data_IF_102922753806
#
_entry.id   IF_102922753806
#
_cell.length_a   1.000
_cell.length_b   1.000
_cell.length_c   1.000
_cell.angle_alpha   90.00
_cell.angle_beta   90.00
_cell.angle_gamma   90.00
#
_symmetry.space_group_name_H-M   'P 1'
#
loop_
_entity.id
_entity.type
_entity.pdbx_description
1 polymer ?
#
# COMPACT_ATOMS: atom_id res chain seq x y z
N UNK A 1 19.70 18.33 7.25
CA UNK A 1 20.43 19.61 7.55
C UNK A 1 19.76 20.53 6.60
N UNK A 2 19.73 21.60 7.55
CA UNK A 2 19.18 22.88 6.70
C UNK A 2 20.08 24.02 6.99
N UNK A 3 20.50 24.86 6.13
CA UNK A 3 22.09 25.70 6.45
C UNK A 3 21.55 27.11 5.97
N UNK A 4 21.06 28.03 6.95
CA UNK A 4 20.85 29.37 5.91
C UNK A 4 19.67 29.54 5.76
N UNK A 5 18.14 28.41 5.74
CA UNK A 5 17.14 28.02 5.30
C UNK A 5 16.93 27.31 3.98
N UNK A 6 18.61 26.70 3.76
CA UNK A 6 18.98 26.09 2.54
C UNK A 6 18.95 24.57 3.19
N UNK A 7 18.14 23.48 2.60
CA UNK A 7 18.49 21.94 3.10
C UNK A 7 19.79 21.64 1.79
N UNK A 8 20.60 21.33 2.98
CA UNK A 8 21.70 21.31 2.86
C UNK A 8 21.94 19.71 2.24
N UNK A 9 22.01 18.59 3.06
CA UNK A 9 22.03 17.42 3.14
C UNK A 9 20.67 16.95 3.59
N UNK A 10 20.23 16.15 3.26
CA UNK A 10 18.81 15.55 4.34
C UNK A 10 19.04 13.36 4.29
N UNK A 11 20.09 13.04 3.52
CA UNK A 11 20.23 11.51 3.14
C UNK A 11 21.10 11.30 4.44
N UNK A 12 20.20 10.33 5.23
CA UNK A 12 20.11 9.67 6.41
C UNK A 12 21.43 8.89 6.38
N UNK A 13 22.00 8.35 5.07
CA UNK A 13 23.46 8.19 5.37
C UNK A 13 24.38 8.47 5.99
N UNK A 14 24.55 10.26 5.01
CA UNK A 14 25.31 10.37 5.34
C UNK A 14 24.88 11.45 6.68
N UNK A 15 24.22 11.69 7.00
CA UNK A 15 23.67 12.19 8.71
C UNK A 15 23.91 11.26 9.54
N UNK A 16 24.31 9.73 9.51
CA UNK A 16 24.70 9.07 10.35
C UNK A 16 25.75 8.92 10.40
N UNK A 17 26.98 9.28 9.54
CA UNK A 17 28.05 9.03 9.41
C UNK A 17 28.97 10.28 9.89
N UNK A 18 27.97 11.48 9.95
CA UNK A 18 28.63 13.00 10.37
C UNK A 18 28.14 12.56 11.68
N UNK A 19 26.87 11.84 12.32
CA UNK A 19 26.52 12.00 13.53
C UNK A 19 26.19 10.32 14.35
N UNK A 20 27.31 10.04 14.98
CA UNK A 20 27.51 8.43 15.35
C UNK A 20 25.92 8.49 16.12
N UNK A 21 24.88 7.63 16.03
CA UNK A 21 23.96 7.75 16.76
C UNK A 21 24.48 7.05 18.33
N UNK A 22 23.88 7.34 19.22
CA UNK A 22 24.45 7.52 20.87
C UNK A 22 23.89 6.14 21.33
N UNK A 23 25.81 5.59 21.33
CA UNK A 23 25.87 4.31 22.25
C UNK A 23 25.64 4.32 23.33
N UNK A 24 25.15 3.16 24.11
CA UNK A 24 25.17 3.07 25.71
C UNK A 24 26.70 3.35 26.23
N UNK A 25 27.34 3.16 25.55
CA UNK A 25 29.55 3.26 25.83
C UNK A 25 29.40 4.39 25.56
N UNK A 26 29.04 5.58 24.38
CA UNK A 26 29.35 6.60 24.68
C UNK A 26 28.49 7.55 25.42
N UNK A 27 27.25 7.14 26.03
CA UNK A 27 27.14 8.28 27.03
C UNK A 27 27.73 8.01 28.14
N UNK A 28 27.84 6.95 28.59
CA UNK A 28 29.01 6.60 29.64
C UNK A 28 30.71 7.18 30.13
N UNK A 29 30.67 7.39 28.64
CA UNK A 29 32.29 8.07 28.32
C UNK A 29 32.09 9.55 28.35
N UNK A 30 30.87 9.92 27.66
CA UNK A 30 30.59 11.63 27.63
C UNK A 30 30.52 12.15 29.46
N UNK A 31 29.88 11.35 30.34
CA UNK A 31 29.62 11.54 31.58
C UNK A 31 31.31 11.77 32.68
N UNK A 32 31.80 11.00 32.10
CA UNK A 32 33.42 10.94 32.69
C UNK A 32 33.90 12.06 31.95
N UNK A 33 34.75 12.68 31.05
CA UNK A 33 35.80 13.11 30.42
C UNK A 33 35.17 13.99 29.79
N UNK A 34 33.78 14.74 29.78
CA UNK A 34 33.72 16.34 29.76
C UNK A 34 33.23 17.11 28.50
N UNK A 35 34.13 16.03 27.43
CA UNK A 35 33.90 16.60 26.20
C UNK A 35 34.02 15.62 24.93
N UNK A 36 33.03 15.21 24.62
CA UNK A 36 32.95 13.90 23.50
C UNK A 36 32.10 14.58 22.65
N UNK A 37 32.26 15.58 21.16
CA UNK A 37 30.99 15.79 20.37
C UNK A 37 30.82 14.58 19.53
N UNK A 38 29.40 14.10 19.83
CA UNK A 38 29.16 13.17 18.86
C UNK A 38 29.47 13.56 16.76
N UNK A 39 30.22 14.35 16.94
CA UNK A 39 29.92 14.73 15.72
C UNK A 39 31.03 14.56 15.00
N UNK A 40 30.99 13.24 14.00
CA UNK A 40 32.97 12.99 13.35
C UNK A 40 33.97 14.56 12.87
N UNK A 41 34.96 14.07 13.20
CA UNK A 41 35.68 15.17 12.56
C UNK A 41 36.72 14.73 11.06
N UNK A 42 35.82 13.55 10.46
CA UNK A 42 36.55 13.30 8.78
C UNK A 42 35.07 13.06 8.35
N UNK A 43 35.01 14.07 7.33
CA UNK A 43 34.12 13.78 5.95
C UNK A 43 33.63 13.33 5.66
N UNK A 44 32.58 12.51 5.80
CA UNK A 44 31.85 11.43 5.14
C UNK A 44 31.95 10.93 3.65
N UNK A 45 32.59 10.16 3.41
CA UNK A 45 32.89 9.53 2.56
C UNK A 45 31.82 9.34 1.08
N UNK A 46 30.55 9.42 1.75
CA UNK A 46 29.52 9.74 0.75
C UNK A 46 29.12 11.25 0.11
N UNK A 47 29.79 11.95 0.69
CA UNK A 47 29.92 13.60 0.25
C UNK A 47 30.59 14.08 -0.52
N UNK A 48 31.48 13.08 -1.10
CA UNK A 48 32.29 12.86 -2.70
C UNK A 48 31.90 11.99 -3.39
N UNK A 49 30.60 11.27 -3.40
CA UNK A 49 30.27 9.97 -3.67
C UNK A 49 28.96 10.80 -4.65
N UNK A 50 29.46 10.28 -6.08
CA UNK A 50 27.95 10.65 -7.00
C UNK A 50 26.71 9.28 -6.97
N UNK A 51 26.66 8.79 -5.58
CA UNK A 51 25.73 7.98 -4.90
C UNK A 51 25.57 8.37 -3.42
N UNK A 52 24.85 9.32 -3.23
CA UNK A 52 24.88 10.04 -1.78
C UNK A 52 24.33 9.03 -0.59
N UNK A 53 23.20 8.31 -0.95
CA UNK A 53 22.04 7.37 -0.69
C UNK A 53 22.57 5.65 -0.37
N UNK A 54 23.96 5.68 -0.43
CA UNK A 54 25.10 4.10 -0.55
C UNK A 54 26.33 4.67 0.09
N UNK A 55 26.57 3.75 1.23
CA UNK A 55 28.18 3.47 1.72
C UNK A 55 29.23 2.47 0.59
N UNK A 56 30.04 2.74 0.14
CA UNK A 56 30.91 2.22 -0.62
C UNK A 56 31.51 0.57 -0.09
N UNK A 57 32.01 0.45 0.81
CA UNK A 57 32.34 -0.66 1.64
C UNK A 57 31.33 -1.61 2.29
N UNK A 58 29.89 -1.57 1.65
CA UNK A 58 29.03 -2.12 2.57
C UNK A 58 29.43 -4.13 2.72
N UNK A 59 29.50 -4.74 3.60
CA UNK A 59 29.54 -6.02 3.18
C UNK A 59 28.37 -6.72 3.85
N UNK A 60 27.71 -7.54 3.37
CA UNK A 60 26.92 -8.81 3.84
C UNK A 60 27.29 -10.13 3.39
N UNK A 61 26.05 -10.70 4.26
CA UNK A 61 27.10 -12.33 4.22
C UNK A 61 26.29 -12.83 3.34
N UNK A 62 25.79 -12.52 3.16
CA UNK A 62 24.65 -13.02 1.52
C UNK A 62 24.09 -11.82 1.07
N UNK A 63 24.31 -11.83 -0.07
CA UNK A 63 23.59 -10.97 -1.26
C UNK A 63 22.01 -11.66 -1.67
N UNK A 64 20.90 -10.36 -1.21
CA UNK A 64 19.97 -10.73 -1.68
C UNK A 64 19.12 -9.21 -2.07
N UNK A 65 18.11 -9.55 -2.85
CA UNK A 65 17.28 -8.19 -3.06
C UNK A 65 15.70 -8.72 -3.34
N UNK A 66 14.80 -8.58 -3.07
CA UNK A 66 13.52 -8.66 -2.64
C UNK A 66 13.05 -7.13 -3.24
N UNK A 67 12.02 -7.34 -4.19
CA UNK A 67 11.21 -6.51 -5.11
C UNK A 67 9.71 -6.70 -5.24
N UNK A 68 8.90 -5.57 -4.13
CA UNK A 68 7.54 -5.53 -3.53
C UNK A 68 6.66 -4.63 -4.91
N UNK A 69 5.92 -5.10 -5.41
CA UNK A 69 4.79 -4.58 -6.32
C UNK A 69 3.54 -4.20 -4.84
N UNK A 70 3.47 -3.67 -4.52
CA UNK A 70 2.18 -3.41 -3.78
C UNK A 70 1.34 -2.35 -4.43
N UNK A 71 0.03 -2.77 -4.81
CA UNK A 71 -0.76 -1.81 -4.89
C UNK A 71 -2.33 -1.56 -4.06
N UNK A 72 -2.64 -0.20 -4.20
CA UNK A 72 -4.31 -0.05 -3.84
C UNK A 72 -4.76 0.48 -4.60
N UNK A 73 -6.04 -0.09 -4.65
CA UNK A 73 -7.26 -0.04 -5.40
C UNK A 73 -8.17 1.02 -4.48
N UNK A 74 -8.64 2.06 -5.40
CA UNK A 74 -9.43 3.15 -5.03
C UNK A 74 -10.80 2.93 -6.10
N UNK A 75 -12.14 2.91 -5.45
CA UNK A 75 -13.03 2.77 -6.80
C UNK A 75 -14.07 3.31 -5.92
N UNK A 76 -14.92 3.96 -6.83
CA UNK A 76 -16.39 4.62 -6.13
C UNK A 76 -17.51 4.13 -6.96
N UNK A 77 -18.62 3.10 -6.20
CA UNK A 77 -19.56 2.83 -7.29
C UNK A 77 -20.48 3.45 -6.35
N UNK A 78 -21.51 4.07 -7.79
CA UNK A 78 -22.47 5.25 -6.97
C UNK A 78 -23.83 4.07 -6.71
N UNK A 79 -24.91 5.16 -6.10
CA UNK A 79 -26.23 3.70 -6.30
C UNK A 79 -27.12 3.04 -7.13
N UNK A 80 -26.47 3.61 -8.13
CA UNK A 80 -26.91 2.79 -9.57
C UNK A 80 -26.40 1.86 -9.84
N UNK A 81 -25.39 1.32 -9.07
CA UNK A 81 -24.43 0.44 -9.28
C UNK A 81 -23.28 0.50 -10.84
N UNK A 82 -23.04 2.02 -11.02
CA UNK A 82 -21.59 2.33 -12.33
C UNK A 82 -20.47 2.86 -11.25
N UNK A 83 -19.56 2.72 -12.04
CA UNK A 83 -18.34 3.07 -11.64
C UNK A 83 -18.06 3.69 -11.71
N UNK A 84 -17.63 4.80 -10.95
CA UNK A 84 -17.49 6.22 -10.72
C UNK A 84 -15.99 6.60 -10.90
N UNK A 85 -15.59 6.15 -10.14
CA UNK A 85 -14.13 6.14 -9.95
C UNK A 85 -13.06 4.69 -9.63
N UNK A 86 -12.06 4.18 -10.46
CA UNK A 86 -11.80 2.85 -10.23
C UNK A 86 -9.98 3.26 -10.74
N UNK A 87 -9.45 3.70 -10.04
CA UNK A 87 -8.20 4.11 -9.92
C UNK A 87 -6.74 2.69 -9.10
N UNK A 88 -5.65 2.77 -9.53
CA UNK A 88 -4.54 2.07 -8.90
C UNK A 88 -3.64 3.26 -8.57
N UNK A 89 -3.44 2.96 -6.95
CA UNK A 89 -1.84 3.47 -6.74
C UNK A 89 -1.23 2.21 -6.33
N UNK A 90 -0.18 2.10 -7.22
CA UNK A 90 1.43 1.37 -6.90
C UNK A 90 2.43 1.78 -6.48
N UNK A 91 3.28 0.86 -5.86
CA UNK A 91 5.06 1.53 -5.83
C UNK A 91 5.46 0.01 -5.49
N UNK A 92 6.31 -0.07 -6.10
CA UNK A 92 7.57 -0.63 -5.75
C UNK A 92 8.32 -0.11 -4.94
N UNK A 93 8.07 -1.40 -4.13
CA UNK A 93 9.48 -1.53 -2.54
C UNK A 93 10.46 -2.18 -3.06
N UNK A 94 11.54 -2.19 -2.44
CA UNK A 94 12.68 -2.83 -2.68
C UNK A 94 13.41 -3.11 -1.44
N UNK A 95 13.60 -4.22 -1.01
CA UNK A 95 14.78 -4.51 -0.36
C UNK A 95 15.84 -5.14 -0.23
N UNK A 96 16.66 -4.28 -0.17
CA UNK A 96 18.31 -4.62 -0.93
C UNK A 96 19.38 -5.03 0.22
N UNK A 97 19.75 -6.42 0.47
CA UNK A 97 21.12 -6.52 1.10
C UNK A 97 21.88 -6.65 0.61
N UNK A 98 22.65 -6.02 -0.19
CA UNK A 98 24.18 -6.15 -1.32
C UNK A 98 24.69 -5.54 -1.06
N UNK A 99 26.28 -5.92 -1.31
CA UNK A 99 27.48 -5.86 -1.20
C UNK A 99 28.26 -4.72 -1.69
N UNK A 100 29.19 -3.74 -1.74
CA UNK A 100 29.45 -3.33 -2.49
C UNK A 100 28.88 -2.11 -2.91
N UNK A 101 28.82 -1.45 -4.19
CA UNK A 101 28.37 -0.64 -5.01
C UNK A 101 27.82 -1.58 -6.43
N UNK A 102 26.47 -1.99 -5.94
CA UNK A 102 25.70 -3.06 -7.33
C UNK A 102 24.68 -1.60 -7.86
N UNK A 103 25.01 -2.16 -9.47
CA UNK A 103 24.42 -1.85 -10.43
C UNK A 103 23.10 -2.40 -10.86
N UNK A 104 21.49 -2.06 -10.67
CA UNK A 104 20.97 -2.74 -10.73
C UNK A 104 19.74 -2.25 -12.24
N UNK A 105 18.68 -2.92 -12.89
CA UNK A 105 18.67 -3.20 -14.00
C UNK A 105 17.39 -3.51 -13.96
N UNK A 106 15.73 -3.04 -13.73
CA UNK A 106 14.58 -3.46 -13.77
C UNK A 106 13.80 -2.83 -14.71
N UNK A 107 13.22 -4.05 -15.61
CA UNK A 107 12.19 -4.22 -16.91
C UNK A 107 11.24 -4.35 -16.43
N UNK A 108 9.86 -4.02 -16.97
CA UNK A 108 8.59 -4.00 -16.99
C UNK A 108 7.90 -4.64 -18.08
N UNK A 109 6.90 -5.66 -18.46
CA UNK A 109 6.67 -6.37 -19.55
C UNK A 109 5.83 -5.70 -20.35
N UNK A 110 5.43 -4.52 -19.95
CA UNK A 110 4.06 -3.33 -20.36
C UNK A 110 4.31 -2.50 -19.35
N UNK A 111 5.43 -1.36 -20.01
CA UNK A 111 5.86 0.09 -19.21
C UNK A 111 4.54 0.79 -19.84
N UNK A 112 4.11 0.74 -20.43
CA UNK A 112 3.40 1.77 -21.27
C UNK A 112 2.02 2.33 -20.01
N UNK A 113 2.09 1.02 -19.30
CA UNK A 113 1.04 1.62 -17.94
C UNK A 113 1.27 2.72 -17.21
N UNK A 114 2.69 3.05 -16.92
CA UNK A 114 3.38 3.65 -15.90
C UNK A 114 3.45 5.32 -16.43
N UNK A 115 2.15 5.98 -16.83
CA UNK A 115 2.11 7.27 -17.65
C UNK A 115 1.91 8.32 -17.06
N UNK A 116 1.71 7.93 -15.30
CA UNK A 116 2.19 8.96 -14.65
C UNK A 116 3.15 7.71 -13.13
N UNK A 117 4.19 8.26 -12.96
CA UNK A 117 5.47 7.82 -12.03
C UNK A 117 6.08 8.41 -11.87
N UNK A 118 6.78 8.43 -10.67
CA UNK A 118 7.52 9.31 -9.89
C UNK A 118 8.82 7.97 -9.31
N UNK A 119 10.31 8.80 -9.00
CA UNK A 119 11.40 7.60 -9.27
C UNK A 119 11.94 8.04 -7.57
N UNK A 120 12.55 7.12 -6.84
CA UNK A 120 13.51 7.43 -6.04
C UNK A 120 15.21 8.28 -7.13
N UNK A 121 15.43 9.14 -6.06
CA UNK A 121 16.61 9.65 -6.43
C UNK A 121 17.43 8.99 -7.20
N UNK A 122 17.62 7.52 -6.80
CA UNK A 122 18.36 6.50 -7.08
C UNK A 122 18.45 6.15 -8.40
N UNK A 123 17.01 6.45 -9.07
CA UNK A 123 17.45 6.29 -10.23
C UNK A 123 17.70 6.99 -11.69
N UNK A 124 18.37 6.91 -12.33
CA UNK A 124 18.60 7.08 -13.40
C UNK A 124 17.73 7.71 -14.55
N UNK A 125 17.57 8.29 -14.97
CA UNK A 125 16.47 9.37 -15.33
C UNK A 125 16.42 9.21 -17.33
N UNK A 126 17.43 8.98 -17.79
CA UNK A 126 17.76 8.82 -19.26
C UNK A 126 17.76 7.53 -19.97
N UNK A 127 18.17 6.09 -18.85
CA UNK A 127 17.60 5.38 -19.26
C UNK A 127 15.94 4.85 -19.20
N UNK A 128 15.38 5.30 -18.60
CA UNK A 128 13.82 5.58 -18.06
C UNK A 128 13.04 6.30 -19.92
N UNK A 129 14.06 7.44 -19.86
CA UNK A 129 13.11 8.11 -21.03
C UNK A 129 13.33 7.20 -22.17
N UNK A 130 14.35 6.93 -22.33
CA UNK A 130 15.08 6.05 -23.51
C UNK A 130 14.36 4.60 -23.52
N UNK A 131 14.22 3.90 -23.24
CA UNK A 131 13.83 3.06 -23.15
C UNK A 131 12.98 2.31 -21.72
N UNK A 132 12.34 2.83 -20.85
CA UNK A 132 11.37 2.42 -20.28
C UNK A 132 11.88 1.35 -19.26
N UNK A 133 13.77 1.62 -19.12
CA UNK A 133 14.60 0.92 -18.15
C UNK A 133 14.68 1.47 -16.93
N UNK A 134 14.34 0.91 -15.99
CA UNK A 134 15.14 1.50 -14.21
C UNK A 134 16.04 1.16 -14.31
N UNK A 135 17.00 2.13 -14.08
CA UNK A 135 18.50 2.13 -13.13
C UNK A 135 18.92 2.39 -12.40
N UNK A 136 19.37 2.08 -11.49
CA UNK A 136 19.62 2.83 -10.26
C UNK A 136 21.06 1.76 -8.94
N UNK A 137 21.37 2.31 -8.59
CA UNK A 137 22.28 2.15 -7.49
C UNK A 137 21.56 1.69 -6.07
N UNK A 138 20.94 1.14 -5.39
CA UNK A 138 19.90 0.69 -4.54
C UNK A 138 20.69 1.25 -2.96
N UNK A 139 19.75 2.36 -2.14
CA UNK A 139 20.11 2.25 -0.77
C UNK A 139 20.20 0.96 -0.17
N UNK A 140 20.58 0.51 0.52
CA UNK A 140 20.77 -0.66 1.44
C UNK A 140 19.33 -0.58 2.43
N UNK A 141 18.91 -1.80 2.63
CA UNK A 141 17.75 -2.48 3.53
C UNK A 141 16.28 -1.51 2.46
N UNK A 142 15.31 -1.55 3.40
CA UNK A 142 14.36 -1.09 2.63
C UNK A 142 14.22 0.53 2.20
N UNK A 143 13.49 0.47 0.98
CA UNK A 143 13.29 1.89 0.05
C UNK A 143 12.17 1.83 -1.07
N UNK A 144 11.56 2.99 -1.10
CA UNK A 144 10.35 2.84 -2.24
C UNK A 144 11.58 3.43 -3.27
N UNK A 145 10.89 2.52 -4.61
CA UNK A 145 12.50 2.91 -5.85
C UNK A 145 11.56 3.41 -6.69
N UNK A 146 10.15 3.29 -7.18
CA UNK A 146 9.02 4.52 -7.59
C UNK A 146 7.62 3.93 -6.74
N UNK A 147 6.88 4.88 -7.27
CA UNK A 147 5.70 4.95 -7.35
C UNK A 147 4.72 5.65 -8.75
N UNK A 148 3.78 4.81 -9.08
CA UNK A 148 2.73 4.77 -10.06
C UNK A 148 1.18 4.88 -9.77
N UNK A 149 0.74 5.65 -10.72
CA UNK A 149 -0.90 5.89 -10.54
C UNK A 149 -1.51 5.09 -12.19
N UNK A 150 -2.29 4.25 -11.96
CA UNK A 150 -3.28 3.95 -12.93
C UNK A 150 -4.60 4.37 -13.21
N UNK A 151 -5.62 5.17 -14.00
CA UNK A 151 -6.29 5.72 -13.82
C UNK A 151 -7.69 4.99 -14.75
N UNK A 152 -8.78 5.24 -14.11
CA UNK A 152 -9.86 4.77 -15.16
C UNK A 152 -9.60 2.94 -15.79
N UNK A 153 -9.52 2.08 -14.59
CA UNK A 153 -9.72 1.23 -14.86
C UNK A 153 -11.13 0.44 -15.44
N UNK A 154 -11.39 -0.49 -15.96
CA UNK A 154 -12.76 -0.75 -16.42
C UNK A 154 -13.66 -1.40 -15.30
N UNK A 155 -13.06 -2.19 -14.08
CA UNK A 155 -13.68 -2.86 -13.55
C UNK A 155 -13.09 -3.21 -12.25
N UNK A 156 -13.94 -3.59 -11.14
CA UNK A 156 -13.18 -4.39 -9.97
C UNK A 156 -12.99 -5.92 -10.26
N UNK A 157 -12.09 -6.74 -8.72
CA UNK A 157 -12.69 -7.92 -8.41
C UNK A 157 -13.57 -8.05 -7.64
N UNK A 158 -14.35 -7.51 -7.10
CA UNK A 158 -15.17 -7.58 -5.86
C UNK A 158 -16.15 -6.59 -6.28
N UNK A 159 -17.38 -7.40 -6.44
CA UNK A 159 -19.20 -6.46 -6.37
C UNK A 159 -19.29 -6.42 -4.91
N UNK A 160 -20.39 -5.23 -4.41
CA UNK A 160 -20.89 -5.22 -3.06
C UNK A 160 -22.73 -4.57 -3.42
N UNK A 161 -23.30 -5.31 -3.10
CA UNK A 161 -24.80 -5.00 -3.92
C UNK A 161 -25.38 -4.57 -2.83
N UNK A 162 -25.72 -3.42 -1.89
CA UNK A 162 -26.81 -3.14 -1.07
C UNK A 162 -28.15 -3.01 -1.36
N UNK A 163 -29.15 -3.30 -0.83
CA UNK A 163 -30.16 -3.03 -1.26
C UNK A 163 -31.27 -2.86 0.11
N UNK A 164 -31.46 -1.32 0.27
CA UNK A 164 -32.39 -0.94 1.85
C UNK A 164 -33.66 -0.47 1.36
N UNK A 165 -34.68 -0.79 1.83
CA UNK A 165 -36.25 -0.52 1.78
C UNK A 165 -36.63 0.08 3.31
N UNK A 166 -37.66 0.68 3.39
CA UNK A 166 -38.02 1.30 4.43
C UNK A 166 -39.52 1.68 4.21
N UNK A 167 -40.46 1.24 5.22
CA UNK A 167 -41.84 1.11 5.35
C UNK A 167 -42.36 1.23 7.15
N UNK A 168 -43.05 1.86 7.40
CA UNK A 168 -43.65 2.25 9.13
C UNK A 168 -43.00 2.49 9.42
N UNK A 169 -41.54 3.09 9.70
CA UNK A 169 -40.62 2.88 10.67
C UNK A 169 -39.54 1.65 10.79
N UNK A 170 -39.94 0.72 9.89
CA UNK A 170 -38.60 -0.27 9.93
C UNK A 170 -38.06 -0.19 8.51
N UNK A 171 -36.78 -0.20 8.33
CA UNK A 171 -36.13 -0.63 7.44
C UNK A 171 -35.52 -2.40 7.23
N UNK A 172 -35.66 -2.59 6.22
CA UNK A 172 -34.90 -3.98 5.84
C UNK A 172 -33.80 -3.77 5.21
N UNK A 173 -32.53 -4.12 5.47
CA UNK A 173 -31.00 -4.58 4.47
C UNK A 173 -30.75 -5.56 4.25
N UNK A 174 -29.91 -5.62 3.34
CA UNK A 174 -29.71 -7.08 2.22
C UNK A 174 -28.34 -6.56 1.78
N UNK A 175 -27.06 -6.55 1.99
CA UNK A 175 -25.77 -6.82 1.36
C UNK A 175 -25.71 -8.21 0.97
N UNK A 176 -25.14 -7.97 -0.48
CA UNK A 176 -24.52 -9.22 -1.26
C UNK A 176 -23.52 -8.70 -1.48
N UNK A 177 -22.42 -9.93 -1.55
CA UNK A 177 -20.87 -9.85 -1.97
C UNK A 177 -20.70 -10.64 -2.80
N UNK A 178 -19.62 -10.64 -3.93
CA UNK A 178 -19.38 -11.47 -4.56
C UNK A 178 -18.26 -11.11 -5.50
N UNK A 179 -17.28 -12.01 -6.18
CA UNK A 179 -16.26 -12.10 -7.06
C UNK A 179 -16.89 -11.50 -8.25
N UNK A 180 -15.98 -10.43 -9.08
CA UNK A 180 -16.42 -9.90 -10.42
C UNK A 180 -14.53 -9.85 -10.77
N UNK A 181 -14.80 -9.88 -12.42
CA UNK A 181 -13.41 -10.10 -13.28
C UNK A 181 -12.42 -10.94 -11.98
N UNK A 182 -12.95 -11.97 -11.88
CA UNK A 182 -11.66 -12.83 -11.45
C UNK A 182 -10.40 -12.62 -11.57
N UNK A 183 -9.45 -12.30 -10.58
CA UNK A 183 -7.58 -12.47 -10.47
C UNK A 183 -6.89 -13.20 -10.81
N UNK A 184 -7.54 -14.61 -10.60
CA UNK A 184 -7.44 -15.97 -10.81
C UNK A 184 -6.01 -16.26 -9.67
N UNK A 185 -6.87 -15.43 -8.36
CA UNK A 185 -5.78 -16.39 -7.45
C UNK A 185 -6.94 -15.58 -5.88
N UNK A 186 -6.82 -15.82 -5.19
CA UNK A 186 -7.69 -15.91 -3.73
C UNK A 186 -7.98 -14.85 -3.65
N UNK A 187 -8.86 -14.02 -3.03
CA UNK A 187 -9.18 -12.61 -2.49
C UNK A 187 -9.47 -12.92 -0.94
N UNK A 188 -8.67 -12.27 -0.46
CA UNK A 188 -8.70 -12.22 1.21
C UNK A 188 -8.76 -11.48 2.27
N UNK A 189 -9.22 -11.84 3.55
CA UNK A 189 -9.68 -10.25 4.33
C UNK A 189 -10.33 -9.28 4.08
N UNK A 190 -12.03 -10.05 3.17
CA UNK A 190 -12.59 -9.10 2.54
C UNK A 190 -13.24 -8.74 3.93
N UNK A 191 -14.08 -7.50 3.99
CA UNK A 191 -14.59 -6.93 5.18
C UNK A 191 -15.78 -5.64 4.28
N UNK A 192 -16.83 -5.86 4.40
CA UNK A 192 -17.91 -4.19 4.51
C UNK A 192 -18.23 -4.21 5.75
N UNK A 193 -17.70 -2.35 5.63
CA UNK A 193 -18.11 -1.77 7.08
C UNK A 193 -18.99 -0.47 6.87
N UNK A 194 -19.82 0.24 7.65
CA UNK A 194 -20.90 0.97 7.08
C UNK A 194 -21.21 2.03 8.25
N UNK A 195 -21.56 3.09 8.66
CA UNK A 195 -21.83 3.54 9.71
C UNK A 195 -23.51 3.44 9.49
N UNK A 196 -24.48 2.99 10.79
CA UNK A 196 -25.67 3.38 10.84
C UNK A 196 -26.03 4.62 10.65
N UNK A 197 -27.02 5.17 9.91
CA UNK A 197 -27.71 6.18 9.51
C UNK A 197 -28.27 6.85 11.55
N UNK A 198 -28.06 8.15 11.48
CA UNK A 198 -27.99 8.76 13.29
C UNK A 198 -29.64 8.12 13.38
N UNK A 199 -30.38 8.47 12.47
CA UNK A 199 -31.65 8.00 12.87
C UNK A 199 -32.64 6.37 13.16
N UNK A 200 -31.61 5.39 13.02
CA UNK A 200 -31.90 4.19 13.39
C UNK A 200 -31.38 3.63 14.83
N UNK A 201 -32.00 3.71 15.71
CA UNK A 201 -32.52 3.34 16.76
C UNK A 201 -31.96 1.93 17.56
N UNK A 202 -32.12 1.02 16.36
CA UNK A 202 -31.91 -0.47 16.79
C UNK A 202 -31.47 -0.75 15.18
N UNK A 203 -30.48 -2.15 15.49
CA UNK A 203 -30.04 -2.69 14.04
C UNK A 203 -29.75 -4.34 14.70
N UNK A 204 -30.88 -5.45 13.89
CA UNK A 204 -30.69 -6.67 13.99
C UNK A 204 -30.32 -7.11 12.75
N UNK A 205 -28.58 -7.59 12.69
CA UNK A 205 -28.09 -7.92 11.39
C UNK A 205 -27.95 -9.36 11.59
N UNK A 206 -27.50 -10.29 10.52
CA UNK A 206 -27.30 -11.44 10.60
C UNK A 206 -26.79 -11.55 8.82
N UNK A 207 -25.66 -12.35 9.17
CA UNK A 207 -25.41 -12.89 7.36
C UNK A 207 -25.23 -14.64 7.51
N UNK A 208 -24.83 -15.07 6.40
CA UNK A 208 -25.43 -16.39 6.09
C UNK A 208 -23.96 -16.98 6.29
N UNK A 209 -22.37 -16.17 5.99
CA UNK A 209 -21.39 -16.45 5.83
C UNK A 209 -20.63 -14.96 6.68
N UNK A 210 -19.80 -15.49 7.71
CA UNK A 210 -18.89 -14.16 8.30
C UNK A 210 -19.53 -14.20 9.37
N UNK A 211 -18.60 -12.90 10.03
CA UNK A 211 -19.44 -12.56 11.62
C UNK A 211 -19.81 -10.62 10.71
N UNK A 212 -20.84 -10.34 11.66
CA UNK A 212 -21.56 -9.50 11.83
C UNK A 212 -20.97 -8.63 13.00
N UNK A 213 -21.07 -7.32 13.05
CA UNK A 213 -20.34 -6.90 14.41
C UNK A 213 -21.57 -5.20 14.62
N UNK A 214 -21.86 -5.02 15.47
CA UNK A 214 -22.23 -3.47 15.58
C UNK A 214 -21.75 -2.53 16.57
N UNK A 215 -21.45 -2.00 16.41
CA UNK A 215 -19.93 -1.61 17.39
C UNK A 215 -20.77 -0.43 18.39
N UNK A 216 -20.46 0.33 19.66
CA UNK A 216 -21.05 1.17 20.49
C UNK A 216 -21.30 2.85 19.74
N UNK A 217 -19.93 2.82 18.40
CA UNK A 217 -20.39 4.46 17.85
C UNK A 217 -21.65 3.82 16.93
N UNK A 218 -21.90 3.13 16.66
CA UNK A 218 -22.91 2.23 15.27
C UNK A 218 -21.71 2.09 14.13
N UNK A 219 -21.04 1.97 13.92
CA UNK A 219 -20.00 1.11 13.33
C UNK A 219 -20.51 -0.53 12.90
N UNK A 220 -20.93 -0.73 11.81
CA UNK A 220 -21.55 -1.77 11.60
C UNK A 220 -20.46 -2.48 10.73
N UNK A 221 -19.68 -3.81 11.39
CA UNK A 221 -18.89 -4.14 10.57
C UNK A 221 -19.15 -5.72 10.35
N UNK A 222 -18.89 -6.04 9.13
CA UNK A 222 -19.50 -7.34 8.53
C UNK A 222 -17.64 -8.05 7.73
N UNK A 223 -17.10 -8.66 9.04
CA UNK A 223 -15.72 -9.93 8.23
C UNK A 223 -16.06 -10.58 7.62
N UNK A 224 -15.98 -10.97 6.25
CA UNK A 224 -16.02 -12.11 5.42
C UNK A 224 -14.93 -12.96 5.50
N UNK A 225 -14.05 -12.51 5.31
CA UNK A 225 -12.70 -13.15 5.07
C UNK A 225 -12.47 -13.73 3.47
N UNK A 226 -13.18 -14.62 3.11
CA UNK A 226 -12.87 -15.32 2.04
C UNK A 226 -14.34 -15.75 0.90
N UNK A 227 -14.94 -15.26 0.10
CA UNK A 227 -15.59 -15.78 -0.55
C UNK A 227 -16.04 -17.08 -0.65
N UNK A 228 -16.85 -18.24 -0.08
CA UNK A 228 -16.96 -19.37 -0.50
C UNK A 228 -17.58 -19.47 -1.76
N UNK A 229 -17.07 -21.23 -2.04
CA UNK A 229 -17.02 -21.72 -3.83
C UNK A 229 -18.77 -21.38 -3.77
N UNK A 230 -19.49 -22.47 -3.00
CA UNK A 230 -21.30 -22.94 -3.09
C UNK A 230 -21.78 -21.76 -3.06
N UNK A 231 -22.11 -20.33 -2.30
CA UNK A 231 -22.83 -19.18 -2.24
C UNK A 231 -21.86 -17.91 -1.96
N UNK A 232 -22.58 -17.22 -2.88
CA UNK A 232 -22.33 -15.57 -2.42
C UNK A 232 -22.76 -15.06 -0.66
N UNK A 233 -21.85 -14.38 0.04
CA UNK A 233 -21.76 -14.19 1.70
C UNK A 233 -23.24 -12.93 0.81
N UNK A 234 -23.89 -13.09 1.84
CA UNK A 234 -25.05 -12.13 2.38
C UNK A 234 -25.29 -11.75 3.34
N UNK A 235 -25.15 -10.63 4.01
CA UNK A 235 -25.76 -9.72 5.12
C UNK A 235 -27.34 -8.94 4.60
N UNK A 236 -28.12 -9.34 5.52
CA UNK A 236 -29.51 -9.06 5.83
C UNK A 236 -30.01 -9.03 7.31
N UNK A 237 -30.80 -8.00 7.66
CA UNK A 237 -31.73 -7.66 8.72
C UNK A 237 -32.59 -6.77 8.73
N UNK A 238 -32.93 -6.01 9.56
CA UNK A 238 -34.00 -5.11 10.25
C UNK A 238 -33.35 -4.28 10.94
N UNK A 239 -33.37 -2.68 10.60
CA UNK A 239 -33.32 -1.13 11.27
C UNK A 239 -34.48 -0.82 11.51
N UNK A 240 -34.61 -0.23 12.87
CA UNK A 240 -35.91 0.41 13.60
C UNK A 240 -35.36 1.85 13.45
N UNK A 241 -36.56 2.61 12.85
CA UNK A 241 -36.03 3.98 12.73
C UNK A 241 -36.50 4.90 14.05
N UNK A 242 -36.21 5.97 14.36
CA UNK A 242 -36.93 7.00 15.10
C UNK A 242 -38.48 7.41 15.14
N UNK A 243 -38.85 7.72 16.25
CA UNK A 243 -40.33 7.51 16.05
C UNK A 243 -40.68 8.80 15.60
N UNK A 244 -41.19 8.70 14.57
CA UNK A 244 -41.84 9.64 13.71
C UNK A 244 -41.47 9.63 12.01
N UNK A 245 -40.24 9.14 12.09
CA UNK A 245 -40.50 8.62 10.51
C UNK A 245 -40.33 7.32 9.96
N UNK A 246 -41.36 7.71 9.16
CA UNK A 246 -41.70 6.30 8.36
C UNK A 246 -40.93 5.68 6.76
N UNK A 247 -39.76 6.73 6.78
CA UNK A 247 -38.77 5.82 5.63
C UNK A 247 -37.29 6.64 5.79
N UNK A 248 -36.30 5.81 5.62
CA UNK A 248 -35.20 6.31 5.70
C UNK A 248 -34.91 7.52 4.47
N UNK A 249 -34.41 8.05 4.80
CA UNK A 249 -33.89 9.61 3.86
C UNK A 249 -31.79 9.99 3.88
N UNK A 250 -31.36 9.13 4.75
CA UNK A 250 -29.73 9.12 4.56
C UNK A 250 -29.68 7.30 4.58
N UNK A 251 -28.57 7.15 2.98
CA UNK A 251 -28.86 5.96 2.84
C UNK A 251 -27.12 5.86 3.29
N UNK A 252 -26.38 5.08 3.87
CA UNK A 252 -25.27 4.61 4.32
C UNK A 252 -24.58 4.63 3.04
N UNK A 253 -22.97 4.61 3.17
CA UNK A 253 -21.73 4.55 2.63
C UNK A 253 -21.31 3.19 2.95
N UNK A 254 -21.08 2.38 2.07
CA UNK A 254 -20.14 0.79 2.30
C UNK A 254 -19.02 0.72 1.81
N UNK A 255 -17.90 0.63 3.43
CA UNK A 255 -16.25 0.71 2.94
C UNK A 255 -16.03 -0.88 2.57
N UNK A 256 -15.48 -1.16 1.65
CA UNK A 256 -14.69 -2.45 1.22
C UNK A 256 -13.55 -2.68 1.60
N UNK A 257 -13.32 -3.75 2.04
CA UNK A 257 -11.14 -4.15 1.85
C UNK A 257 -11.71 -5.26 1.19
N UNK A 258 -10.30 -5.60 1.36
CA UNK A 258 -9.79 -6.93 0.48
C UNK A 258 -8.25 -6.60 0.47
N UNK A 259 -8.12 -8.06 0.30
CA UNK A 259 -6.37 -8.26 0.09
C UNK A 259 -6.06 -9.60 -1.25
N UNK A 260 -5.39 -9.52 -2.15
CA UNK A 260 -4.78 -10.05 -2.98
C UNK A 260 -3.35 -10.49 -3.04
N UNK A 261 -3.54 -11.72 -3.02
CA UNK A 261 -1.69 -11.84 -2.96
C UNK A 261 -1.20 -12.69 -4.45
N UNK A 262 -0.22 -12.15 -4.87
CA UNK A 262 0.56 -12.81 -5.96
C UNK A 262 -0.02 -11.88 -7.31
N UNK A 263 -0.73 -10.75 -7.10
CA UNK A 263 -1.55 -10.12 -8.29
C UNK A 263 -1.24 -8.71 -8.50
N UNK A 264 -0.99 -7.94 -9.36
CA UNK A 264 -1.21 -6.56 -9.58
C UNK A 264 -2.35 -6.33 -10.65
N UNK A 265 -3.20 -5.50 -9.89
CA UNK A 265 -4.56 -5.52 -10.62
C UNK A 265 -5.11 -4.33 -11.82
N UNK A 266 -3.54 -3.56 -11.58
CA UNK A 266 -2.85 -2.54 -12.91
C UNK A 266 -2.56 -3.20 -14.49
N UNK A 267 -2.35 -4.83 -13.99
CA UNK A 267 -1.45 -5.54 -14.78
C UNK A 267 -0.17 -5.57 -14.81
N UNK A 268 0.29 -4.47 -14.51
CA UNK A 268 2.04 -4.17 -14.48
C UNK A 268 2.85 -5.45 -14.30
N UNK A 269 3.68 -6.01 -14.75
CA UNK A 269 4.69 -7.00 -15.14
C UNK A 269 5.67 -7.00 -15.05
N UNK A 270 6.60 -6.89 -14.16
CA UNK A 270 7.82 -7.63 -14.15
C UNK A 270 8.48 -8.55 -15.12
N UNK A 271 9.79 -7.73 -15.76
CA UNK A 271 10.01 -8.87 -17.11
C UNK A 271 11.42 -9.38 -16.25
N UNK A 272 12.19 -8.30 -16.10
CA UNK A 272 13.75 -8.42 -15.65
C UNK A 272 13.96 -8.10 -14.74
N UNK A 273 15.13 -8.28 -13.56
CA UNK A 273 15.99 -8.08 -12.69
C UNK A 273 17.42 -8.13 -13.01
N UNK A 274 18.00 -7.53 -13.66
CA UNK A 274 19.68 -7.63 -13.72
C UNK A 274 20.37 -6.77 -12.64
N UNK A 275 21.32 -7.83 -12.41
CA UNK A 275 22.72 -7.12 -11.21
C UNK A 275 23.87 -7.21 -11.50
N UNK A 276 24.77 -6.02 -11.49
CA UNK A 276 25.88 -6.08 -11.89
C UNK A 276 26.93 -5.94 -10.59
N UNK A 277 28.25 -5.52 -10.61
CA UNK A 277 29.08 -5.24 -9.83
C UNK A 277 28.62 -6.03 -8.52
N UNK A 278 28.60 -7.59 -8.70
CA UNK A 278 28.80 -8.01 -6.61
C UNK A 278 30.09 -9.10 -7.39
N UNK A 279 29.67 -9.62 -5.59
CA UNK A 279 31.30 -10.53 -5.33
C UNK A 279 30.92 -11.84 -5.86
N UNK A 280 29.16 -11.83 -5.54
CA UNK A 280 28.52 -13.49 -5.88
C UNK A 280 27.12 -13.07 -6.18
N UNK A 281 26.75 -14.68 -6.72
CA UNK A 281 25.18 -14.60 -7.44
C UNK A 281 24.38 -14.08 -5.93
N UNK A 282 23.57 -13.18 -6.64
CA UNK A 282 22.39 -12.58 -5.61
C UNK A 282 21.53 -13.35 -5.68
N UNK A 283 20.47 -13.45 -4.47
CA UNK A 283 19.35 -14.25 -4.57
C UNK A 283 18.20 -13.30 -5.16
N UNK A 284 17.26 -13.56 -5.67
CA UNK A 284 16.27 -12.26 -6.27
C UNK A 284 14.87 -12.84 -5.74
N UNK A 285 14.22 -12.04 -4.86
CA UNK A 285 12.90 -12.34 -4.72
C UNK A 285 11.40 -10.82 -4.91
N UNK A 286 10.47 -11.59 -5.62
CA UNK A 286 9.84 -11.06 -6.43
C UNK A 286 8.32 -11.15 -5.88
N UNK A 287 7.55 -10.65 -4.82
CA UNK A 287 5.90 -10.63 -4.99
C UNK A 287 5.29 -9.28 -5.33
N UNK A 288 4.18 -9.66 -5.62
CA UNK A 288 2.31 -8.61 -6.12
C UNK A 288 1.85 -8.66 -4.86
N UNK A 289 1.30 -7.60 -4.22
CA UNK A 289 -0.09 -7.15 -3.21
C UNK A 289 -0.56 -6.65 -3.89
N UNK A 290 -2.33 -6.66 -4.28
CA UNK A 290 -3.25 -6.02 -4.24
C UNK A 290 -4.03 -5.52 -3.18
N UNK A 291 -4.51 -4.79 -2.51
CA UNK A 291 -5.05 -4.40 -1.30
C UNK A 291 -6.29 -3.22 -1.97
N UNK A 292 -7.53 -3.56 -1.47
CA UNK A 292 -8.27 -1.73 -1.20
C UNK A 292 -7.55 -0.93 -0.41
N UNK A 293 -7.39 0.14 -1.13
CA UNK A 293 -7.80 1.69 -0.56
C UNK A 293 -9.28 1.98 -0.13
N UNK A 294 -9.40 3.37 -1.13
CA UNK A 294 -10.72 3.65 -0.84
C UNK A 294 -11.45 2.97 -2.01
N UNK A 295 -12.05 2.09 -1.22
CA UNK A 295 -13.34 1.45 -1.91
C UNK A 295 -14.63 1.58 -1.28
N UNK A 296 -15.66 2.29 -2.07
CA UNK A 296 -16.90 2.84 -1.95
C UNK A 296 -17.87 2.47 -2.44
N UNK A 297 -19.26 2.07 -1.90
CA UNK A 297 -20.26 1.58 -1.94
C UNK A 297 -21.42 2.43 -2.09
N UNK A 298 -21.67 3.26 -2.78
CA UNK A 298 -23.12 4.38 -2.60
C UNK A 298 -24.54 3.10 -2.49
N UNK A 299 -25.61 3.52 -1.64
CA UNK A 299 -26.77 2.91 -1.49
C UNK A 299 -27.69 3.98 -1.44
#
# INVERSE_FOLDING_TARGET
MIDNGFPLTTEPNILREMIAPPNIVSKVLSVVTGNVSNVSNTLPGATASCVPWRKTDLKHTSNEVYVDLVEEMDAIINRDGTLVKCEIYGEVQVNSHLSGLPDLTLSFANPSILNDARFHPCVRLRPWEANQILSFVPPDGEFKLMSYRVKKLKSTPIYVKPQLSSDSGTCRISVLVGIRNDPGKSIDSITVQFQLPPCILSADLSANHGTVNILADKTCSWSIGRIPKDKAPSMAGTMTLETGLERLNVFPTFQVSFRIMGVALSGLQIDKLDLKNLPSRPYKGFRALTRAGEFEVRS
#
